data_IF_267418906364
#
_entry.id   IF_267418906364
#
_cell.length_a   1.000
_cell.length_b   1.000
_cell.length_c   1.000
_cell.angle_alpha   90.00
_cell.angle_beta   90.00
_cell.angle_gamma   90.00
#
_symmetry.space_group_name_H-M   'P 1'
#
loop_
_entity.id
_entity.type
_entity.pdbx_description
1 polymer ?
#
# COMPACT_ATOMS: atom_id res chain seq x y z
N UNK A 1 -5.21 -14.58 1.05
CA UNK A 1 -5.58 -14.08 0.02
C UNK A 1 -5.94 -12.32 0.69
N UNK A 2 -5.31 -11.39 0.51
CA UNK A 2 -5.66 -10.26 0.78
C UNK A 2 -6.61 -8.90 -0.53
N UNK A 3 -7.04 -7.41 0.51
CA UNK A 3 -7.87 -6.76 -0.57
C UNK A 3 -6.97 -6.33 -1.40
N UNK A 4 -7.57 -5.98 -2.65
CA UNK A 4 -6.70 -5.29 -3.95
C UNK A 4 -6.27 -4.02 -3.58
N UNK A 5 -4.68 -3.94 -4.20
CA UNK A 5 -3.93 -3.16 -3.22
C UNK A 5 -3.45 -2.73 -1.64
N UNK A 6 -3.43 -3.86 -1.17
CA UNK A 6 -3.61 -3.63 0.31
C UNK A 6 -2.84 -4.59 1.08
N UNK A 7 -1.94 -4.97 2.18
CA UNK A 7 -1.80 -5.99 3.06
C UNK A 7 -2.50 -6.07 4.29
N UNK A 8 -4.03 -5.72 3.99
CA UNK A 8 -5.22 -6.16 4.80
C UNK A 8 -5.26 -7.37 4.38
N UNK A 9 -5.42 -8.54 5.49
CA UNK A 9 -6.07 -9.61 4.98
C UNK A 9 -7.23 -10.06 4.75
N UNK A 10 -7.77 -11.16 3.71
CA UNK A 10 -9.60 -10.73 3.24
C UNK A 10 -9.77 -11.90 3.54
N UNK A 11 -9.19 -13.07 3.12
CA UNK A 11 -9.34 -14.70 3.67
C UNK A 11 -8.21 -15.81 3.73
N UNK A 12 -8.41 -16.66 4.49
CA UNK A 12 -7.88 -17.89 4.66
C UNK A 12 -8.36 -18.66 3.77
N UNK A 13 -7.72 -19.74 2.86
CA UNK A 13 -8.01 -20.99 2.28
C UNK A 13 -6.80 -21.92 2.19
N UNK A 14 -7.41 -23.01 2.64
CA UNK A 14 -6.96 -23.92 3.45
C UNK A 14 -7.39 -25.22 2.46
N UNK A 15 -6.45 -25.91 1.93
CA UNK A 15 -6.82 -27.17 0.98
C UNK A 15 -6.21 -28.08 1.49
N UNK A 16 -6.78 -29.09 2.26
CA UNK A 16 -7.07 -29.93 3.25
C UNK A 16 -7.76 -31.43 2.18
N UNK A 17 -6.96 -32.77 2.44
CA UNK A 17 -8.04 -34.10 1.67
C UNK A 17 -8.66 -33.83 0.65
N UNK A 18 -8.04 -32.75 -0.50
CA UNK A 18 -8.73 -32.76 -1.80
C UNK A 18 -9.96 -31.46 -1.67
N UNK A 19 -10.15 -31.57 -0.37
CA UNK A 19 -10.99 -30.45 0.14
C UNK A 19 -10.75 -28.73 0.23
N UNK A 20 -11.42 -27.91 -0.34
CA UNK A 20 -10.99 -26.05 -0.01
C UNK A 20 -11.95 -25.90 0.80
N UNK A 21 -11.80 -25.20 1.91
CA UNK A 21 -12.33 -24.33 2.91
C UNK A 21 -11.80 -23.07 2.88
N UNK A 22 -12.53 -22.15 2.95
CA UNK A 22 -12.53 -20.66 2.35
C UNK A 22 -13.16 -20.40 4.34
N UNK A 23 -11.92 -19.11 4.58
CA UNK A 23 -12.44 -18.49 5.60
C UNK A 23 -11.84 -16.89 5.56
N UNK A 24 -13.30 -16.25 5.91
CA UNK A 24 -13.36 -15.03 5.77
C UNK A 24 -12.54 -14.35 7.12
N UNK A 25 -11.57 -13.19 6.71
CA UNK A 25 -11.00 -12.89 8.16
C UNK A 25 -11.41 -11.50 8.37
N UNK A 26 -12.05 -11.26 9.51
CA UNK A 26 -12.24 -9.93 10.27
C UNK A 26 -11.01 -9.29 10.63
N UNK A 27 -10.89 -7.91 10.61
CA UNK A 27 -9.55 -7.15 10.85
C UNK A 27 -9.91 -5.85 12.02
N UNK A 28 -8.99 -5.38 13.08
CA UNK A 28 -9.64 -4.65 13.20
C UNK A 28 -9.03 -3.26 12.59
N UNK A 29 -8.81 -2.25 13.00
CA UNK A 29 -8.57 -0.92 12.38
C UNK A 29 -7.25 -0.60 12.15
N UNK A 30 -6.06 -1.60 12.93
CA UNK A 30 -4.94 -1.86 12.12
C UNK A 30 -4.70 -2.87 11.05
N UNK A 31 -5.46 -3.64 10.56
CA UNK A 31 -5.80 -4.57 9.63
C UNK A 31 -4.93 -6.03 10.39
N UNK A 32 -4.85 -6.11 11.61
CA UNK A 32 -4.69 -7.50 12.19
C UNK A 32 -6.07 -8.22 12.30
N UNK A 33 -5.65 -9.75 11.53
CA UNK A 33 -6.63 -10.63 12.20
C UNK A 33 -7.46 -10.69 13.50
N UNK A 34 -8.89 -11.04 13.86
CA UNK A 34 -9.51 -11.01 14.89
C UNK A 34 -10.46 -12.18 14.57
N UNK A 35 -10.80 -12.16 13.94
CA UNK A 35 -11.70 -13.60 13.80
C UNK A 35 -11.63 -14.51 12.04
N UNK A 36 -11.94 -15.33 12.21
CA UNK A 36 -12.19 -15.81 10.97
C UNK A 36 -13.18 -16.94 11.12
N UNK A 37 -14.20 -16.50 9.84
CA UNK A 37 -15.84 -17.04 10.14
C UNK A 37 -15.58 -18.10 8.64
N UNK A 38 -16.63 -18.63 8.80
CA UNK A 38 -16.48 -19.77 7.55
C UNK A 38 -17.56 -18.96 6.77
N UNK A 39 -17.80 -19.68 5.79
CA UNK A 39 -18.75 -18.94 4.51
C UNK A 39 -20.12 -18.92 5.24
N UNK A 40 -20.36 -20.00 6.02
CA UNK A 40 -22.20 -19.42 6.56
C UNK A 40 -21.87 -18.49 8.00
N UNK A 41 -20.36 -17.78 7.77
CA UNK A 41 -20.74 -16.61 9.01
C UNK A 41 -20.64 -16.90 10.34
N UNK A 42 -20.32 -18.05 10.71
CA UNK A 42 -19.88 -19.28 11.93
C UNK A 42 -18.20 -18.28 11.89
N UNK A 43 -18.07 -18.41 13.51
CA UNK A 43 -16.55 -17.90 13.92
C UNK A 43 -16.48 -19.57 14.41
N UNK A 44 -14.60 -19.46 13.82
CA UNK A 44 -14.18 -20.50 13.96
C UNK A 44 -12.67 -20.57 14.60
N UNK A 45 -12.21 -19.52 14.85
CA UNK A 45 -11.18 -18.61 15.23
C UNK A 45 -11.52 -17.42 15.79
N UNK A 46 -10.73 -16.70 17.51
CA UNK A 46 -10.46 -15.58 17.73
C UNK A 46 -9.36 -14.90 17.86
N UNK A 47 -8.52 -13.65 17.72
CA UNK A 47 -7.16 -13.99 18.32
C UNK A 47 -7.82 -12.40 19.61
N UNK A 48 -7.26 -13.23 20.49
CA UNK A 48 -7.35 -12.23 21.49
C UNK A 48 -5.73 -11.11 21.49
N UNK A 49 -6.03 -9.95 22.61
CA UNK A 49 -4.87 -8.87 21.96
C UNK A 49 -3.51 -9.20 22.86
N UNK A 50 -3.47 -10.60 23.53
CA UNK A 50 -2.17 -10.62 24.64
C UNK A 50 -2.03 -12.73 23.61
N UNK A 51 -0.74 -12.61 23.62
CA UNK A 51 -0.15 -13.81 23.72
C UNK A 51 -1.11 -15.57 23.38
N UNK A 52 -2.09 -15.60 23.47
CA UNK A 52 -3.25 -16.84 23.70
C UNK A 52 -3.74 -16.32 22.66
N UNK A 53 -3.68 -17.16 21.82
CA UNK A 53 -4.90 -17.15 20.35
C UNK A 53 -5.11 -18.44 20.60
N UNK A 54 -6.41 -18.70 21.03
CA UNK A 54 -6.83 -20.30 20.74
C UNK A 54 -7.85 -20.52 20.38
N UNK A 55 -7.66 -21.37 19.22
CA UNK A 55 -8.86 -22.27 18.73
C UNK A 55 -9.57 -21.92 19.32
N UNK A 56 -11.26 -21.55 18.72
CA UNK A 56 -12.45 -22.24 19.35
C UNK A 56 -12.88 -23.66 18.95
N UNK A 57 -12.94 -24.29 20.00
CA UNK A 57 -13.16 -25.80 19.98
C UNK A 57 -14.38 -25.79 19.50
N UNK A 58 -14.65 -25.90 18.54
CA UNK A 58 -16.45 -26.50 17.57
C UNK A 58 -16.84 -27.27 18.82
N UNK A 59 -18.04 -27.57 18.95
CA UNK A 59 -18.83 -28.56 19.38
C UNK A 59 -18.66 -29.77 18.67
N UNK A 60 -17.83 -30.70 19.90
CA UNK A 60 -18.04 -32.12 19.12
C UNK A 60 -19.10 -32.73 19.29
N UNK A 61 -19.75 -33.34 18.12
CA UNK A 61 -20.76 -34.01 17.77
C UNK A 61 -19.97 -35.80 17.80
N UNK A 62 -20.44 -36.42 18.28
CA UNK A 62 -19.20 -38.03 18.24
C UNK A 62 -19.73 -38.67 16.72
N UNK A 63 -19.02 -38.42 16.05
CA UNK A 63 -18.76 -38.87 14.36
C UNK A 63 -17.98 -38.16 13.84
N UNK A 64 -17.73 -37.19 14.10
CA UNK A 64 -16.58 -36.06 13.30
C UNK A 64 -15.39 -36.06 13.60
N UNK A 65 -14.55 -36.59 12.98
CA UNK A 65 -12.92 -36.90 13.09
C UNK A 65 -12.66 -35.25 11.81
N UNK A 66 -13.68 -34.46 11.70
CA UNK A 66 -13.36 -33.47 10.61
C UNK A 66 -13.20 -32.02 11.29
N UNK A 67 -13.81 -32.15 12.76
CA UNK A 67 -13.44 -30.82 13.39
C UNK A 67 -12.29 -30.61 14.07
N UNK A 68 -10.70 -30.24 12.73
CA UNK A 68 -9.75 -29.59 13.51
C UNK A 68 -9.53 -28.48 13.66
N UNK A 69 -9.08 -27.74 14.57
CA UNK A 69 -8.73 -26.46 15.01
C UNK A 69 -8.62 -25.52 14.21
N UNK A 70 -8.97 -24.64 13.90
CA UNK A 70 -8.66 -23.72 12.69
C UNK A 70 -7.43 -22.38 13.15
N UNK A 71 -6.10 -22.35 12.98
CA UNK A 71 -5.40 -21.57 13.12
C UNK A 71 -5.24 -20.06 12.31
N UNK A 72 -5.15 -19.61 12.61
CA UNK A 72 -4.15 -18.64 11.91
C UNK A 72 -3.26 -18.01 12.04
N UNK A 73 -2.52 -18.04 10.95
CA UNK A 73 -0.65 -17.64 11.11
C UNK A 73 -0.75 -16.11 11.17
N UNK A 74 -1.28 -15.59 10.07
CA UNK A 74 -1.35 -13.87 10.20
C UNK A 74 -1.08 -13.05 11.20
N UNK A 75 -0.34 -12.38 11.38
CA UNK A 75 -0.21 -11.16 12.96
C UNK A 75 0.04 -9.72 12.36
N UNK A 76 0.92 -8.60 12.23
CA UNK A 76 0.60 -7.16 11.78
C UNK A 76 0.47 -7.75 9.94
N UNK A 77 0.29 -6.72 9.47
CA UNK A 77 -0.06 -6.40 7.91
C UNK A 77 1.42 -6.77 7.57
N UNK A 78 1.59 -7.66 6.71
CA UNK A 78 2.98 -8.43 6.25
C UNK A 78 3.62 -9.34 6.86
N UNK A 79 2.89 -9.58 8.34
CA UNK A 79 3.49 -10.58 8.94
C UNK A 79 2.97 -12.42 9.06
N UNK A 80 3.94 -13.56 9.39
CA UNK A 80 3.34 -14.86 9.85
C UNK A 80 3.78 -15.39 10.44
N UNK A 81 2.93 -16.23 11.66
CA UNK A 81 3.92 -16.48 12.68
C UNK A 81 4.35 -17.80 12.57
N UNK A 82 5.78 -17.73 12.63
CA UNK A 82 6.53 -18.96 12.34
C UNK A 82 6.67 -19.49 13.58
N UNK A 83 6.02 -20.88 13.93
CA UNK A 83 6.26 -22.01 15.06
C UNK A 83 7.40 -22.59 15.14
N UNK A 84 8.25 -22.99 14.67
CA UNK A 84 9.28 -23.12 14.64
C UNK A 84 10.42 -22.66 15.49
N UNK A 85 10.51 -20.79 15.48
CA UNK A 85 10.88 -20.20 16.04
C UNK A 85 10.03 -19.18 16.86
N UNK A 86 9.46 -19.37 16.85
CA UNK A 86 8.08 -18.68 17.53
C UNK A 86 8.39 -17.08 17.60
N UNK A 87 8.89 -16.78 15.82
CA UNK A 87 9.11 -15.08 15.70
C UNK A 87 8.19 -14.71 14.59
N UNK A 88 8.02 -13.80 14.16
CA UNK A 88 7.00 -13.22 12.82
C UNK A 88 7.66 -13.38 12.02
N UNK A 89 7.84 -13.67 11.04
CA UNK A 89 8.29 -13.73 9.75
C UNK A 89 7.81 -12.60 8.77
N UNK A 90 8.82 -11.53 8.65
CA UNK A 90 8.32 -10.55 7.86
C UNK A 90 8.61 -9.94 6.38
N UNK A 91 8.59 -11.19 5.45
CA UNK A 91 9.59 -11.09 4.22
C UNK A 91 11.14 -10.89 4.06
N UNK A 92 11.64 -10.07 4.65
CA UNK A 92 13.20 -9.65 4.71
C UNK A 92 13.69 -9.95 5.95
N UNK A 93 12.66 -9.50 6.83
CA UNK A 93 13.04 -10.23 8.60
C UNK A 93 12.41 -10.45 9.19
N UNK A 94 13.04 -10.91 10.19
CA UNK A 94 12.54 -11.60 11.57
C UNK A 94 12.29 -10.91 12.66
N UNK A 95 10.43 -10.72 12.78
CA UNK A 95 9.93 -10.16 14.26
C UNK A 95 9.90 -10.73 15.56
N UNK A 96 10.68 -10.46 16.51
CA UNK A 96 10.66 -10.71 17.99
C UNK A 96 9.19 -9.82 18.40
N UNK A 97 8.14 -10.41 19.07
CA UNK A 97 6.92 -9.66 19.77
C UNK A 97 7.04 -10.10 21.15
N UNK A 98 8.18 -10.62 21.41
CA UNK A 98 8.29 -10.52 22.60
C UNK A 98 9.16 -8.90 23.11
N UNK A 99 10.35 -8.99 22.27
CA UNK A 99 11.23 -7.89 22.52
C UNK A 99 10.60 -6.88 21.58
N UNK A 100 9.52 -6.46 20.79
CA UNK A 100 8.71 -5.29 19.99
C UNK A 100 9.53 -4.96 18.61
N UNK A 101 10.24 -5.72 18.32
CA UNK A 101 11.60 -5.46 17.40
C UNK A 101 11.75 -6.32 15.99
N UNK A 102 12.54 -5.91 14.99
CA UNK A 102 13.50 -6.92 14.26
C UNK A 102 14.87 -7.21 14.92
N UNK A 103 15.02 -8.99 14.71
CA UNK A 103 16.09 -9.53 15.14
C UNK A 103 17.39 -9.27 14.38
N UNK A 104 17.25 -8.59 13.10
CA UNK A 104 18.28 -8.08 12.06
C UNK A 104 17.93 -6.49 12.39
N UNK A 105 19.10 -5.97 11.56
CA UNK A 105 19.59 -4.74 10.74
C UNK A 105 18.86 -4.18 9.71
N UNK A 106 18.04 -3.35 9.32
CA UNK A 106 17.06 -3.02 8.28
C UNK A 106 18.14 -3.50 7.30
N UNK A 107 18.12 -4.29 6.00
CA UNK A 107 18.95 -4.32 4.81
C UNK A 107 18.98 -2.82 3.92
N UNK A 108 18.05 -2.44 3.70
CA UNK A 108 18.42 -0.69 3.47
C UNK A 108 18.87 0.14 4.59
N UNK A 109 19.63 -0.21 5.19
CA UNK A 109 20.28 0.62 6.38
C UNK A 109 19.32 1.78 6.68
N UNK A 110 20.02 3.01 7.29
CA UNK A 110 19.41 4.08 7.51
C UNK A 110 18.47 4.91 6.58
N UNK A 111 17.82 4.14 5.89
CA UNK A 111 16.93 4.29 4.59
C UNK A 111 15.53 4.17 5.37
N UNK A 112 16.08 3.06 6.06
CA UNK A 112 14.71 2.37 6.70
C UNK A 112 14.03 3.25 7.72
N UNK A 113 15.22 4.28 8.32
CA UNK A 113 14.83 5.04 9.55
C UNK A 113 16.26 4.98 10.69
N UNK A 114 16.16 5.82 11.83
CA UNK A 114 17.12 5.77 12.47
C UNK A 114 16.98 4.74 13.30
N UNK A 115 16.36 4.17 14.08
CA UNK A 115 16.48 2.65 14.38
C UNK A 115 16.23 1.62 13.13
N UNK A 116 17.06 0.93 13.15
CA UNK A 116 17.58 -0.21 12.15
C UNK A 116 16.66 -1.64 12.63
N UNK A 117 16.56 -1.59 13.83
CA UNK A 117 15.22 -2.80 14.30
C UNK A 117 14.06 -2.72 14.48
N UNK A 118 13.94 -1.21 14.45
CA UNK A 118 12.43 -1.20 15.28
C UNK A 118 11.05 -1.36 14.32
N UNK A 119 10.43 -2.27 14.22
CA UNK A 119 8.79 -2.36 13.28
C UNK A 119 7.93 -1.17 12.62
N UNK A 120 7.50 -0.48 13.73
CA UNK A 120 7.36 1.01 12.90
C UNK A 120 7.03 1.77 14.40
N UNK A 121 7.31 3.22 13.90
CA UNK A 121 7.27 4.42 14.65
C UNK A 121 6.25 4.30 15.56
N UNK A 122 5.21 3.98 15.03
CA UNK A 122 3.63 4.06 16.26
C UNK A 122 2.47 3.01 15.03
N UNK A 123 2.75 1.61 15.99
CA UNK A 123 2.24 0.40 14.91
C UNK A 123 0.70 0.62 14.77
N UNK A 124 0.23 1.48 15.51
CA UNK A 124 -1.51 2.06 15.56
C UNK A 124 -1.82 2.60 14.42
N UNK A 125 -0.70 3.01 13.56
CA UNK A 125 -0.85 4.50 12.43
C UNK A 125 0.09 3.81 11.56
N UNK A 126 1.32 2.94 11.68
CA UNK A 126 2.03 2.94 10.60
C UNK A 126 2.39 1.16 10.73
N UNK A 127 2.36 0.69 8.72
CA UNK A 127 3.09 -0.92 8.85
C UNK A 127 4.70 -0.58 8.36
N UNK A 128 4.53 -1.90 8.40
CA UNK A 128 5.95 -1.77 8.00
C UNK A 128 5.48 -3.79 7.10
N UNK A 129 4.77 -3.95 5.52
CA UNK A 129 4.47 -4.65 5.26
C UNK A 129 5.82 -6.05 4.30
N UNK A 130 6.81 -5.32 4.19
CA UNK A 130 8.35 -5.73 3.55
C UNK A 130 8.89 -6.01 4.66
N UNK A 131 9.23 -5.67 6.08
CA UNK A 131 10.46 -5.68 6.49
C UNK A 131 11.39 -4.81 6.16
N UNK A 132 11.29 -3.90 5.22
CA UNK A 132 12.32 -2.82 4.88
C UNK A 132 12.13 -1.39 5.00
N UNK A 133 11.00 -0.76 4.99
CA UNK A 133 10.61 0.79 5.05
C UNK A 133 9.41 1.24 5.70
N UNK A 134 9.30 2.06 6.96
CA UNK A 134 8.17 2.41 7.61
C UNK A 134 7.26 3.64 6.73
N UNK A 135 6.45 3.57 6.16
CA UNK A 135 5.78 4.53 4.99
C UNK A 135 4.67 4.59 6.11
N UNK A 136 4.65 6.27 6.97
CA UNK A 136 3.79 7.10 6.41
C UNK A 136 4.06 7.74 5.41
N UNK A 137 3.02 7.65 4.29
CA UNK A 137 3.17 8.79 2.94
C UNK A 137 3.16 10.22 3.60
N UNK A 138 4.09 10.87 2.87
CA UNK A 138 4.35 11.99 3.69
C UNK A 138 3.66 13.34 1.78
N UNK A 139 3.22 14.38 2.21
CA UNK A 139 2.86 15.19 1.31
C UNK A 139 4.18 15.55 0.13
N UNK A 140 4.01 15.10 -0.79
CA UNK A 140 5.03 15.17 -2.15
C UNK A 140 6.04 13.84 -2.43
N UNK A 141 5.52 12.66 -1.71
CA UNK A 141 6.09 11.44 -1.84
C UNK A 141 5.41 10.97 -3.05
N UNK A 142 6.71 10.72 -3.67
CA UNK A 142 7.15 10.33 -5.27
C UNK A 142 7.10 9.18 -5.16
N UNK A 143 6.64 8.44 -6.06
CA UNK A 143 6.36 6.59 -6.41
C UNK A 143 5.55 6.04 -7.88
N UNK A 144 5.39 5.10 -7.27
CA UNK A 144 4.07 4.54 -8.79
C UNK A 144 2.70 5.15 -8.02
N UNK A 145 2.02 5.07 -9.38
CA UNK A 145 0.85 5.29 -8.62
C UNK A 145 -0.18 4.88 -7.53
N UNK A 146 0.25 3.21 -8.02
CA UNK A 146 -0.42 2.33 -7.31
C UNK A 146 0.05 2.26 -5.61
N UNK A 147 1.52 2.60 -5.74
CA UNK A 147 2.26 2.55 -4.39
C UNK A 147 1.51 3.40 -3.42
N UNK A 148 1.58 4.90 -4.30
CA UNK A 148 1.24 5.94 -3.26
C UNK A 148 -0.56 6.14 -3.04
N UNK A 149 -1.40 5.31 -3.60
CA UNK A 149 -2.57 5.35 -3.36
C UNK A 149 -3.11 4.24 -2.34
N UNK A 150 -1.78 3.19 -2.29
CA UNK A 150 -1.69 1.78 -1.69
C UNK A 150 -1.89 3.01 0.47
N UNK A 151 -0.52 3.90 0.19
CA UNK A 151 0.15 3.87 1.47
C UNK A 151 -1.34 4.65 1.69
N UNK A 152 -1.63 5.52 1.20
CA UNK A 152 -3.04 6.42 1.88
C UNK A 152 -4.24 6.23 2.14
N UNK A 153 -4.45 4.88 1.92
CA UNK A 153 -6.02 4.30 1.52
C UNK A 153 -6.13 3.92 3.03
N UNK A 154 -7.29 4.37 3.46
CA UNK A 154 -8.12 3.84 4.85
C UNK A 154 -7.11 5.30 5.84
N UNK A 155 -6.29 5.74 5.77
CA UNK A 155 -5.65 6.78 6.61
C UNK A 155 -6.13 8.21 7.13
N UNK A 156 -7.15 8.55 6.36
CA UNK A 156 -7.73 9.92 6.16
C UNK A 156 -7.06 11.25 6.11
N UNK A 157 -5.89 10.94 5.30
CA UNK A 157 -4.73 11.85 5.78
C UNK A 157 -5.08 13.26 4.67
N UNK A 158 -6.29 13.52 4.29
CA UNK A 158 -6.59 13.90 2.96
C UNK A 158 -5.61 14.38 1.98
N UNK A 159 -4.64 13.27 1.44
CA UNK A 159 -3.81 13.51 0.34
C UNK A 159 -4.44 12.35 -0.90
N UNK A 160 -4.03 12.46 -1.79
CA UNK A 160 -4.05 11.78 -3.25
C UNK A 160 -3.06 11.41 -4.21
N UNK A 161 -3.27 10.60 -4.93
CA UNK A 161 -2.31 10.19 -5.31
C UNK A 161 -2.01 10.80 -7.07
N UNK A 162 -1.76 11.48 -7.62
CA UNK A 162 -1.38 12.50 -8.97
C UNK A 162 -0.04 11.85 -9.70
N UNK A 163 -0.93 11.51 -10.99
CA UNK A 163 0.22 11.03 -12.48
C UNK A 163 0.52 12.41 -13.24
N UNK A 164 1.99 12.73 -13.49
CA UNK A 164 2.60 13.00 -14.06
C UNK A 164 2.20 13.04 -15.34
N UNK A 165 1.32 13.50 -16.31
CA UNK A 165 1.42 13.09 -17.58
C UNK A 165 -0.09 11.99 -17.45
N UNK A 166 -1.23 12.93 -17.68
CA UNK A 166 -2.54 12.21 -17.83
C UNK A 166 -2.57 11.39 -18.29
N UNK A 167 -3.05 9.93 -17.85
CA UNK A 167 -3.12 8.92 -18.20
C UNK A 167 -3.83 8.52 -19.62
N UNK A 168 -4.64 9.44 -20.13
CA UNK A 168 -5.44 9.28 -21.47
C UNK A 168 -4.60 10.08 -22.57
N UNK A 169 -3.50 10.87 -22.12
CA UNK A 169 -2.85 11.16 -22.73
C UNK A 169 -1.78 10.53 -23.78
N UNK A 170 -0.95 10.15 -22.00
CA UNK A 170 0.44 9.65 -22.39
C UNK A 170 -0.03 8.03 -22.59
N UNK A 171 -1.05 7.46 -22.70
CA UNK A 171 -1.58 5.98 -23.48
C UNK A 171 -1.33 6.18 -24.43
N UNK A 172 -1.58 7.11 -25.59
CA UNK A 172 -1.81 7.32 -26.62
C UNK A 172 0.40 7.78 -27.08
N UNK A 173 0.67 8.44 -26.08
CA UNK A 173 2.03 9.04 -26.90
C UNK A 173 3.31 7.82 -26.62
N UNK A 174 3.05 7.30 -25.41
CA UNK A 174 4.11 6.19 -24.91
C UNK A 174 3.50 4.78 -25.08
N UNK A 175 4.12 4.16 -25.49
CA UNK A 175 4.46 2.57 -26.11
C UNK A 175 4.47 1.79 -24.41
N UNK A 176 3.61 1.02 -23.79
CA UNK A 176 3.45 0.32 -22.90
C UNK A 176 3.48 0.72 -21.84
N UNK A 177 2.68 2.33 -21.97
CA UNK A 177 2.39 3.13 -20.80
C UNK A 177 1.53 2.27 -20.08
N UNK A 178 1.88 2.28 -18.45
CA UNK A 178 0.88 1.22 -17.43
C UNK A 178 0.44 2.57 -16.59
N UNK A 179 -0.43 2.93 -16.67
CA UNK A 179 -1.29 3.92 -15.77
C UNK A 179 -0.80 3.47 -13.91
N UNK A 180 -0.76 1.98 -13.50
CA UNK A 180 -0.87 1.31 -12.50
C UNK A 180 0.65 1.78 -11.76
N UNK A 181 1.51 1.35 -12.76
CA UNK A 181 2.65 1.46 -12.10
C UNK A 181 3.63 3.05 -12.41
N UNK A 182 3.17 4.15 -13.53
CA UNK A 182 3.03 5.36 -13.74
C UNK A 182 3.87 6.06 -12.65
N UNK A 183 4.53 6.66 -12.51
CA UNK A 183 5.26 7.77 -11.49
C UNK A 183 4.35 8.73 -11.36
N UNK A 184 4.39 8.87 -9.81
CA UNK A 184 3.02 10.25 -9.50
C UNK A 184 3.89 10.48 -8.00
N UNK A 185 2.86 11.54 -7.81
CA UNK A 185 3.39 12.46 -6.68
C UNK A 185 2.33 12.36 -5.72
N UNK A 186 1.87 12.60 -4.25
CA UNK A 186 1.19 12.48 -3.46
C UNK A 186 1.05 13.85 -2.88
N UNK A 187 -0.10 14.25 -3.27
CA UNK A 187 -0.75 16.04 -2.78
C UNK A 187 -2.20 16.04 -2.17
N UNK A 188 -1.94 17.28 -1.68
CA UNK A 188 -3.69 17.12 -0.90
C UNK A 188 -4.85 17.20 -2.14
N UNK A 189 -5.89 16.69 -1.71
CA UNK A 189 -7.01 16.20 -2.25
C UNK A 189 -7.33 17.71 -3.02
N UNK A 190 -7.47 18.72 -2.45
CA UNK A 190 -8.00 19.94 -2.39
C UNK A 190 -6.81 20.55 -3.18
N UNK A 191 -7.32 21.11 -4.63
CA UNK A 191 -6.06 21.31 -5.75
C UNK A 191 -6.19 20.39 -6.62
N UNK A 192 -6.52 18.96 -6.47
CA UNK A 192 -6.41 17.45 -7.38
C UNK A 192 -8.02 17.30 -7.87
N UNK A 193 -8.65 17.35 -6.66
CA UNK A 193 -10.40 17.31 -6.94
C UNK A 193 -11.08 17.82 -6.84
N UNK A 194 -10.71 18.37 -5.45
CA UNK A 194 -11.84 19.61 -5.35
C UNK A 194 -11.38 21.00 -5.88
N UNK A 195 -11.86 21.88 -6.15
CA UNK A 195 -11.28 23.21 -7.37
C UNK A 195 -10.52 24.31 -5.61
N UNK A 196 -9.57 24.69 -5.73
CA UNK A 196 -9.50 26.05 -4.94
C UNK A 196 -9.76 27.50 -5.44
N UNK A 197 -10.08 28.31 -4.55
CA UNK A 197 -10.21 29.46 -4.86
C UNK A 197 -9.23 30.42 -5.79
N UNK A 198 -9.74 31.28 -6.50
CA UNK A 198 -8.16 31.51 -7.42
C UNK A 198 -7.44 31.24 -7.91
N UNK A 199 -7.29 29.33 -7.84
CA UNK A 199 -6.09 28.89 -7.98
C UNK A 199 -6.72 27.69 -9.14
N UNK A 200 -7.81 26.81 -9.08
CA UNK A 200 -8.58 25.68 -9.51
C UNK A 200 -8.31 24.23 -9.56
N UNK A 201 -8.57 23.34 -10.09
CA UNK A 201 -7.84 22.37 -10.09
C UNK A 201 -6.51 22.44 -11.31
N UNK A 202 -5.66 21.01 -10.93
CA UNK A 202 -4.83 20.61 -12.19
C UNK A 202 -5.55 20.23 -13.59
N UNK A 203 -4.88 21.14 -14.67
CA UNK A 203 -5.39 20.82 -15.91
C UNK A 203 -6.02 19.59 -16.12
N UNK A 204 -6.90 19.05 -17.01
CA UNK A 204 -7.18 17.97 -17.43
C UNK A 204 -7.20 18.09 -19.23
N UNK A 205 -6.74 19.00 -20.04
CA UNK A 205 -6.63 18.98 -20.83
C UNK A 205 -6.01 18.39 -22.28
N UNK A 206 -6.62 18.11 -23.08
CA UNK A 206 -6.17 17.56 -24.62
C UNK A 206 -5.38 18.55 -25.39
N UNK A 207 -5.47 19.52 -24.96
CA UNK A 207 -4.81 20.55 -26.12
C UNK A 207 -3.56 21.69 -25.14
N UNK A 208 -2.82 21.25 -25.96
CA UNK A 208 -1.79 22.27 -25.84
C UNK A 208 -1.75 23.31 -25.92
N UNK A 209 -1.75 24.29 -24.71
CA UNK A 209 -2.38 25.94 -24.49
C UNK A 209 -0.90 26.75 -25.45
N UNK A 210 0.21 26.30 -25.71
CA UNK A 210 0.97 27.04 -26.61
C UNK A 210 0.50 26.74 -28.00
N UNK A 211 0.20 25.59 -28.41
CA UNK A 211 -0.02 25.47 -29.70
C UNK A 211 -1.36 25.34 -30.53
N UNK A 212 -2.37 25.45 -29.25
CA UNK A 212 -4.02 25.35 -29.50
C UNK A 212 -4.21 23.89 -30.37
N UNK A 213 -3.36 23.42 -30.44
CA UNK A 213 -3.47 21.64 -31.13
C UNK A 213 -3.44 20.47 -30.46
N UNK A 214 -4.08 19.73 -29.71
CA UNK A 214 -3.42 18.42 -29.13
C UNK A 214 -2.28 18.30 -28.64
N UNK A 215 -1.46 17.42 -28.05
CA UNK A 215 -0.34 17.05 -27.46
C UNK A 215 0.16 16.02 -28.43
N UNK A 216 1.20 16.46 -28.90
CA UNK A 216 1.79 15.44 -29.99
C UNK A 216 2.88 14.60 -29.52
N UNK A 217 3.36 15.16 -28.36
CA UNK A 217 4.72 14.09 -27.38
C UNK A 217 4.41 14.45 -26.25
N UNK A 218 4.98 13.13 -25.49
CA UNK A 218 4.82 13.09 -23.93
C UNK A 218 5.50 13.82 -23.35
N UNK A 219 6.86 13.94 -23.51
CA UNK A 219 7.22 15.18 -22.95
C UNK A 219 6.60 16.63 -22.43
N UNK A 220 6.16 17.01 -23.42
CA UNK A 220 5.05 18.60 -23.13
C UNK A 220 3.97 18.54 -22.37
N UNK A 221 3.57 17.14 -22.23
CA UNK A 221 2.45 16.94 -21.55
C UNK A 221 3.03 16.47 -20.12
N UNK A 222 4.28 16.23 -19.56
CA UNK A 222 4.89 15.91 -18.22
C UNK A 222 5.32 17.62 -18.22
N UNK A 223 5.70 18.39 -19.05
CA UNK A 223 6.17 19.92 -18.92
C UNK A 223 5.30 20.16 -18.21
N UNK A 224 3.68 20.01 -18.96
CA UNK A 224 2.74 20.93 -18.67
C UNK A 224 2.05 20.79 -17.32
N UNK A 225 1.95 19.14 -16.76
CA UNK A 225 1.54 19.33 -15.40
C UNK A 225 2.91 19.40 -13.85
N UNK A 226 3.93 19.25 -14.52
CA UNK A 226 4.77 19.76 -13.49
C UNK A 226 4.66 21.01 -13.51
N UNK A 227 4.39 21.97 -14.34
CA UNK A 227 3.59 23.55 -14.41
C UNK A 227 2.49 23.52 -13.53
N UNK A 228 1.68 23.06 -14.13
CA UNK A 228 -0.10 23.31 -13.17
C UNK A 228 0.75 23.01 -11.87
N UNK A 229 1.09 21.61 -11.40
CA UNK A 229 1.35 21.22 -9.90
C UNK A 229 2.16 22.50 -9.04
N UNK A 230 2.97 23.02 -9.90
CA UNK A 230 3.88 24.29 -9.10
C UNK A 230 2.62 25.27 -8.97
N UNK A 231 1.66 25.49 -9.84
CA UNK A 231 0.71 26.22 -9.96
C UNK A 231 -0.27 26.12 -8.90
N UNK A 232 -0.85 24.93 -8.83
CA UNK A 232 -1.99 24.48 -7.88
C UNK A 232 -1.35 24.58 -6.23
N UNK A 233 0.46 24.00 -6.28
CA UNK A 233 0.53 23.74 -5.21
C UNK A 233 2.31 24.25 -4.71
N UNK A 234 2.09 25.69 -4.78
CA UNK A 234 3.49 26.31 -4.95
C UNK A 234 4.37 26.21 -4.20
N UNK A 235 4.05 24.99 -2.96
CA UNK A 235 4.95 24.79 -1.75
C UNK A 235 5.60 23.27 -2.50
N UNK A 236 5.40 22.77 -3.01
CA UNK A 236 6.19 21.48 -3.92
C UNK A 236 8.08 21.93 -3.70
N UNK A 237 8.60 20.89 -2.76
CA UNK A 237 10.34 21.31 -3.01
C UNK A 237 10.71 20.97 -4.47
N UNK A 238 11.54 21.92 -5.05
CA UNK A 238 11.86 21.84 -6.46
C UNK A 238 12.65 20.14 -6.38
N UNK A 239 13.38 19.33 -5.38
CA UNK A 239 13.90 18.51 -5.19
C UNK A 239 12.87 16.87 -5.95
N UNK A 240 11.43 17.31 -4.73
CA UNK A 240 10.18 16.17 -5.67
C UNK A 240 10.30 16.55 -6.90
N UNK A 241 9.85 17.90 -7.49
CA UNK A 241 10.04 17.92 -9.16
C UNK A 241 10.46 17.47 -9.40
N UNK A 242 12.27 17.21 -9.66
CA UNK A 242 13.23 16.98 -10.10
C UNK A 242 12.92 15.40 -10.13
N UNK A 243 12.89 14.66 -8.87
CA UNK A 243 13.07 13.41 -8.47
C UNK A 243 11.45 12.96 -9.34
N UNK A 244 10.70 13.38 -9.81
CA UNK A 244 9.63 13.22 -10.32
C UNK A 244 9.47 12.61 -12.03
N UNK A 245 10.57 13.73 -12.73
CA UNK A 245 11.25 14.13 -14.26
C UNK A 245 12.09 12.94 -14.26
N UNK A 246 12.77 12.99 -13.11
CA UNK A 246 13.98 11.96 -13.65
C UNK A 246 13.71 10.40 -13.50
N UNK A 247 12.31 10.06 -12.86
CA UNK A 247 12.06 8.64 -12.43
C UNK A 247 10.83 9.08 -14.13
N UNK A 248 10.14 9.89 -14.32
CA UNK A 248 9.61 9.61 -15.83
C UNK A 248 10.83 9.64 -16.85
N UNK A 249 11.81 9.99 -17.02
CA UNK A 249 12.68 9.72 -17.93
C UNK A 249 13.48 8.16 -17.73
N UNK A 250 13.79 8.02 -16.35
CA UNK A 250 14.40 6.49 -16.47
C UNK A 250 13.58 5.49 -16.54
N UNK A 251 11.96 5.90 -16.65
CA UNK A 251 10.74 4.95 -17.13
C UNK A 251 10.49 4.82 -18.79
N UNK A 252 10.68 5.91 -18.97
CA UNK A 252 9.80 6.23 -20.18
C UNK A 252 10.92 6.66 -21.24
N UNK A 253 11.56 6.01 -21.97
CA UNK A 253 12.91 6.76 -22.91
C UNK A 253 12.98 7.85 -23.68
N UNK A 254 11.46 8.12 -24.13
CA UNK A 254 10.45 8.88 -25.26
C UNK A 254 10.30 10.56 -24.73
N UNK A 255 10.87 10.77 -22.82
CA UNK A 255 10.90 11.60 -22.28
C UNK A 255 12.25 12.19 -22.13
N UNK A 256 13.47 11.47 -22.67
CA UNK A 256 14.56 12.23 -22.26
C UNK A 256 14.37 13.22 -23.27
#
# INVERSE_FOLDING_TARGET
>A
MYEPGSFRPLAQVESKAGQTQLHYIVTDLTGTARELCSEAGEVHWRGEHREERLPIRQRRYLGDAANEEVYCELRYQGQLYDAETGLYYNRHRYYDAESGQYISPDPIGLAGGLNNYAYAPNPLTWIDPLGLARCKPEKWDVDSHQNNKNAVKGLNLGLDSHHVGQKNIMKDLVEGYDPVTAPAILVPRVGHTVSKEGVGIVSRSRINSKTGLPFDNARDVVARDIRELRRVYPDIPNSKLKELIDMNKKMYPELR
#
